data_IF_676560520955
#
_entry.id   IF_676560520955
#
_cell.length_a   1.000
_cell.length_b   1.000
_cell.length_c   1.000
_cell.angle_alpha   90.00
_cell.angle_beta   90.00
_cell.angle_gamma   90.00
#
_symmetry.space_group_name_H-M   'P 1'
#
loop_
_entity.id
_entity.type
_entity.pdbx_description
1 polymer ?
#
# COMPACT_ATOMS: atom_id res chain seq x y z
N UNK A 1 14.05 1.38 18.00
CA UNK A 1 12.45 1.41 17.92
C UNK A 1 12.60 -0.01 19.03
N UNK A 2 11.42 0.32 20.06
CA UNK A 2 11.31 -0.85 20.88
C UNK A 2 11.00 -2.05 20.76
N UNK A 3 11.63 -3.73 21.24
CA UNK A 3 10.89 -4.81 20.75
C UNK A 3 9.42 -5.40 20.89
N UNK A 4 8.37 -4.11 21.88
CA UNK A 4 7.49 -4.12 21.78
C UNK A 4 6.46 -3.83 21.11
N UNK A 5 7.33 -3.04 20.30
CA UNK A 5 6.13 -2.08 19.65
C UNK A 5 6.61 -2.94 17.94
N UNK A 6 6.97 -3.68 17.92
CA UNK A 6 7.06 -4.93 16.88
C UNK A 6 6.35 -5.64 16.93
N UNK A 7 6.15 -6.33 18.15
CA UNK A 7 5.39 -7.33 17.60
C UNK A 7 3.78 -6.91 17.81
N UNK A 8 3.72 -5.75 18.28
CA UNK A 8 2.46 -5.01 17.63
C UNK A 8 2.11 -4.78 16.47
N UNK A 9 3.01 -4.92 15.84
CA UNK A 9 2.70 -4.41 14.31
C UNK A 9 2.55 -5.54 13.65
N UNK A 10 3.36 -6.87 14.09
CA UNK A 10 3.50 -8.21 13.46
C UNK A 10 2.11 -8.74 13.85
N UNK A 11 1.25 -8.83 14.81
CA UNK A 11 0.03 -9.33 15.32
C UNK A 11 -0.76 -8.86 14.96
N UNK A 12 -0.90 -7.19 13.89
CA UNK A 12 -1.97 -6.83 13.56
C UNK A 12 -2.07 -7.08 12.01
N UNK A 13 -1.16 -7.56 11.47
CA UNK A 13 -0.88 -7.65 9.78
C UNK A 13 -2.30 -8.24 8.99
N UNK A 14 -3.02 -9.08 9.82
CA UNK A 14 -4.58 -9.34 9.22
C UNK A 14 -3.85 -10.60 8.42
N UNK A 15 -5.31 -11.36 7.91
CA UNK A 15 -4.96 -12.54 6.58
C UNK A 15 -5.08 -12.32 5.35
N UNK A 16 -3.82 -13.05 4.69
CA UNK A 16 -4.17 -13.10 3.06
C UNK A 16 -5.45 -13.25 2.40
N UNK A 17 -6.13 -14.46 2.78
CA UNK A 17 -7.67 -14.79 2.72
C UNK A 17 -8.93 -13.62 3.23
N UNK A 18 -8.31 -12.31 3.73
CA UNK A 18 -8.79 -11.11 4.07
C UNK A 18 -9.78 -10.29 3.03
N UNK A 19 -11.12 -11.02 2.64
CA UNK A 19 -11.64 -10.35 1.94
C UNK A 19 -12.33 -9.48 1.84
N UNK A 20 -12.51 -9.23 3.42
CA UNK A 20 -13.15 -7.84 4.21
C UNK A 20 -13.53 -6.66 3.44
N UNK A 21 -14.08 -5.57 3.71
CA UNK A 21 -13.64 -4.37 3.90
C UNK A 21 -12.92 -4.07 4.78
N UNK A 22 -12.11 -4.14 5.45
CA UNK A 22 -10.86 -4.05 5.98
C UNK A 22 -10.16 -3.31 5.38
N UNK A 23 -9.19 -2.08 5.89
CA UNK A 23 -8.46 -1.59 5.41
C UNK A 23 -6.80 -1.84 6.38
N UNK A 24 -6.16 -1.37 5.15
CA UNK A 24 -4.39 -1.72 5.65
C UNK A 24 -4.13 -0.25 5.17
N UNK A 25 -2.77 -0.24 6.16
CA UNK A 25 -1.74 1.01 5.79
C UNK A 25 -0.68 0.18 5.08
N UNK A 26 -0.43 0.87 3.35
CA UNK A 26 0.00 -0.25 2.76
C UNK A 26 1.44 0.47 2.50
N UNK A 27 3.05 0.41 1.89
CA UNK A 27 3.32 1.13 1.50
C UNK A 27 3.40 0.56 -0.32
N UNK A 28 3.33 1.40 -1.35
CA UNK A 28 3.92 1.53 -2.94
C UNK A 28 4.94 1.95 -2.69
N UNK A 29 6.09 1.27 -3.05
CA UNK A 29 7.05 1.62 -3.39
C UNK A 29 6.96 1.57 -5.19
N UNK A 30 8.04 3.04 -5.85
CA UNK A 30 8.10 3.15 -6.96
C UNK A 30 9.66 3.69 -7.34
N UNK A 31 9.75 3.91 -8.43
CA UNK A 31 11.49 4.57 -8.87
C UNK A 31 11.59 6.16 -8.82
N UNK A 32 10.25 6.73 -8.36
CA UNK A 32 10.30 8.08 -7.82
C UNK A 32 8.62 8.18 -7.42
N UNK A 33 8.25 9.41 -6.62
CA UNK A 33 6.58 9.70 -6.48
C UNK A 33 6.51 10.95 -7.20
N UNK A 34 5.46 10.67 -8.41
CA UNK A 34 5.21 11.91 -9.19
C UNK A 34 3.77 12.11 -9.46
N UNK A 35 3.26 13.54 -9.72
CA UNK A 35 1.70 13.45 -9.97
C UNK A 35 0.94 12.75 -10.68
N UNK A 36 1.44 12.20 -11.44
CA UNK A 36 0.82 10.62 -12.66
C UNK A 36 0.47 9.65 -11.95
N UNK A 37 1.54 8.92 -10.98
CA UNK A 37 1.42 8.03 -10.57
C UNK A 37 0.56 8.23 -9.45
N UNK A 38 0.89 9.44 -8.27
CA UNK A 38 -0.39 9.15 -7.44
C UNK A 38 -1.74 9.49 -7.79
N UNK A 39 -2.05 10.15 -8.98
CA UNK A 39 -3.31 10.10 -9.65
C UNK A 39 -3.91 8.30 -10.22
N UNK A 40 -2.79 8.01 -10.49
CA UNK A 40 -3.02 6.13 -10.71
C UNK A 40 -3.56 5.59 -9.41
N UNK A 41 -2.89 5.19 -8.25
CA UNK A 41 -3.12 4.75 -7.50
C UNK A 41 -4.16 5.30 -6.40
N UNK A 42 -4.00 6.61 -7.00
CA UNK A 42 -5.14 7.37 -5.80
C UNK A 42 -6.73 6.72 -6.58
N UNK A 43 -7.00 6.52 -7.69
CA UNK A 43 -8.39 5.76 -8.24
C UNK A 43 -8.57 4.83 -7.70
N UNK A 44 -7.58 3.37 -6.95
CA UNK A 44 -7.71 2.14 -6.28
C UNK A 44 -7.51 2.47 -4.41
N UNK A 45 -7.18 3.33 -4.15
CA UNK A 45 -6.60 3.69 -2.77
C UNK A 45 -6.85 5.07 -1.83
N UNK A 46 -6.68 5.66 -1.01
CA UNK A 46 -6.13 6.47 0.00
C UNK A 46 -5.38 7.10 -0.02
N UNK A 47 -4.43 7.83 -0.49
CA UNK A 47 -2.84 7.83 -0.96
C UNK A 47 -3.03 9.12 0.29
N UNK A 48 -1.74 8.18 1.65
CA UNK A 48 -2.01 9.04 2.97
C UNK A 48 -0.77 10.20 3.05
N UNK A 49 0.52 9.53 2.19
CA UNK A 49 1.66 10.43 2.24
C UNK A 49 2.55 9.99 1.21
N UNK A 50 2.98 11.11 0.32
CA UNK A 50 4.10 11.13 -0.57
C UNK A 50 5.48 10.73 0.17
N UNK A 51 6.15 9.94 -0.35
CA UNK A 51 8.08 9.82 0.29
C UNK A 51 8.13 10.21 -1.16
N UNK A 52 9.99 9.88 -1.12
CA UNK A 52 10.66 10.10 -1.61
C UNK A 52 10.58 8.96 -3.29
N UNK A 53 10.55 7.31 -2.53
CA UNK A 53 10.25 6.64 -3.25
C UNK A 53 8.50 6.02 -3.22
N UNK A 54 7.69 6.44 -3.49
CA UNK A 54 6.53 6.28 -3.53
C UNK A 54 5.24 6.94 -2.49
N UNK A 55 4.90 6.00 -2.06
CA UNK A 55 3.28 6.27 -1.42
C UNK A 55 3.20 5.41 -0.31
N UNK A 56 2.47 5.84 0.70
CA UNK A 56 2.01 5.53 1.86
C UNK A 56 0.52 5.66 1.31
N UNK A 57 -0.32 4.58 1.61
CA UNK A 57 -2.00 4.21 1.40
C UNK A 57 -2.70 3.61 2.68
N UNK A 58 -3.81 3.95 2.17
CA UNK A 58 -4.95 3.26 3.27
C UNK A 58 -5.87 2.79 1.77
N UNK A 59 -5.64 1.52 2.28
CA UNK A 59 -6.25 0.46 1.04
C UNK A 59 -7.45 -1.01 1.54
N UNK A 60 -7.73 -1.46 0.58
CA UNK A 60 -8.50 -2.61 1.07
C UNK A 60 -7.62 -3.26 0.12
N UNK A 61 -7.00 -4.86 0.54
CA UNK A 61 -6.34 -6.05 0.14
C UNK A 61 -6.63 -6.04 -1.71
N UNK A 62 -8.00 -5.68 -2.07
CA UNK A 62 -8.31 -6.25 -3.06
C UNK A 62 -7.77 -4.86 -3.99
N UNK A 63 -7.59 -3.86 -3.71
CA UNK A 63 -7.14 -2.85 -4.30
C UNK A 63 -5.82 -2.99 -4.65
N UNK A 64 -4.64 -3.58 -3.86
CA UNK A 64 -3.06 -3.89 -4.17
C UNK A 64 -3.52 -4.79 -5.20
N UNK A 65 -4.03 -5.45 -5.65
CA UNK A 65 -3.71 -6.21 -7.16
C UNK A 65 -3.95 -5.14 -8.28
N UNK A 66 -5.12 -4.56 -7.91
CA UNK A 66 -5.66 -3.37 -8.78
C UNK A 66 -4.58 -2.34 -9.67
N UNK A 67 -3.84 -1.43 -8.54
CA UNK A 67 -2.80 -0.71 -8.28
C UNK A 67 -1.64 -1.19 -8.92
N UNK A 68 -1.68 -2.54 -8.56
CA UNK A 68 -0.03 -3.10 -9.39
C UNK A 68 -0.46 -3.37 -11.12
N UNK A 69 -1.89 -3.91 -11.09
CA UNK A 69 -2.35 -3.57 -12.79
C UNK A 69 -2.62 -2.53 -13.06
N UNK A 70 -3.22 -1.33 -12.93
CA UNK A 70 -3.32 0.42 -13.52
C UNK A 70 -1.47 0.54 -13.58
N UNK A 71 -0.69 0.00 -12.73
CA UNK A 71 0.82 0.52 -13.08
C UNK A 71 1.43 0.11 -13.95
N UNK A 72 1.14 -0.77 -14.22
CA UNK A 72 2.00 -1.84 -15.27
C UNK A 72 1.08 -1.79 -16.40
N UNK A 73 -0.12 -1.93 -16.56
CA UNK A 73 -0.86 -1.15 -17.66
C UNK A 73 0.01 0.00 -18.49
N UNK A 74 0.25 0.71 -18.23
CA UNK A 74 0.89 2.24 -18.10
C UNK A 74 2.58 2.19 -18.08
N UNK A 75 3.31 0.99 -18.25
CA UNK A 75 4.43 0.28 -18.09
C UNK A 75 5.42 1.39 -16.70
N UNK A 76 4.87 1.32 -15.77
CA UNK A 76 4.88 1.66 -14.30
C UNK A 76 5.59 0.28 -13.78
N UNK A 77 7.20 0.70 -13.43
CA UNK A 77 7.38 -0.66 -12.37
C UNK A 77 7.28 0.08 -11.30
N UNK A 78 6.82 -1.65 -10.12
CA UNK A 78 6.48 -1.21 -9.35
C UNK A 78 7.35 -2.48 -8.28
N UNK A 79 8.06 -1.76 -7.36
CA UNK A 79 9.28 -1.97 -6.94
C UNK A 79 8.93 -3.68 -5.66
N UNK A 80 8.33 -3.07 -4.85
CA UNK A 80 7.52 -3.31 -3.54
C UNK A 80 6.10 -2.78 -2.70
N UNK A 81 5.07 -3.80 -2.83
CA UNK A 81 4.03 -3.27 -2.25
C UNK A 81 4.05 -4.08 -0.71
N UNK A 82 3.88 -3.36 0.33
CA UNK A 82 4.31 -3.93 1.78
C UNK A 82 2.89 -3.49 2.60
N UNK A 83 2.21 -5.03 2.56
CA UNK A 83 0.90 -4.33 4.07
C UNK A 83 1.70 -3.97 5.49
N UNK A 84 1.48 -2.62 6.06
CA UNK A 84 2.07 -2.90 7.22
C UNK A 84 1.43 -3.11 8.24
N UNK A 85 0.24 -2.87 8.50
CA UNK A 85 -1.01 -3.05 9.07
C UNK A 85 -2.06 -2.71 8.80
N UNK A 86 -3.10 -3.37 9.89
CA UNK A 86 -4.41 -4.10 9.45
C UNK A 86 -5.40 -2.82 10.05
N UNK A 87 -6.37 -1.46 9.72
CA UNK A 87 -6.40 -0.06 10.46
C UNK A 87 -7.76 -0.37 11.20
N UNK A 88 -8.59 -1.39 10.70
CA UNK A 88 -9.93 -1.48 10.98
C UNK A 88 -10.33 -2.77 10.15
#
# INVERSE_FOLDING_TARGET
MKKKDLEKYIKNIGNPNEYSDSKYLVYVELYKADKKLKKIISEHCKVIKELEFGYLCEANLQAIPEITKSLSLKNHAVYQIVRLVKLS
#
